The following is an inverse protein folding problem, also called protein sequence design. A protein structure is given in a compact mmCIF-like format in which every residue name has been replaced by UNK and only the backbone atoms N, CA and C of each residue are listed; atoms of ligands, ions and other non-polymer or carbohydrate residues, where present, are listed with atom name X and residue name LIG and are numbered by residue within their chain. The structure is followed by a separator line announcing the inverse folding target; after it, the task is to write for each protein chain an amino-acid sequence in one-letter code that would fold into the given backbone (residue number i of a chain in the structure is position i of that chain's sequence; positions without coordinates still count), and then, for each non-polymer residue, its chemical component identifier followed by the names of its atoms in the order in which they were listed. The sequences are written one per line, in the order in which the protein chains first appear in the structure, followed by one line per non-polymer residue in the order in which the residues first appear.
data_IF_987723103021
#
_entry.id   IF_987723103021
#
_cell.length_a   1.000
_cell.length_b   1.000
_cell.length_c   1.000
_cell.angle_alpha   90.00
_cell.angle_beta   90.00
_cell.angle_gamma   90.00
#
_symmetry.space_group_name_H-M   'P 1'
#
loop_
_entity.id
_entity.type
_entity.pdbx_description
1 polymer ?
#
# COMPACT_ATOMS: atom_id res chain seq x y z
N UNK A 1 2.24 -16.15 4.78
CA UNK A 1 2.63 -14.95 5.05
C UNK A 1 4.16 -15.16 5.28
N UNK A 2 4.92 -14.16 5.49
CA UNK A 2 6.16 -14.27 5.11
C UNK A 2 7.18 -13.54 6.04
N UNK A 3 7.94 -14.20 6.67
CA UNK A 3 9.25 -13.82 7.39
C UNK A 3 10.41 -13.66 7.27
N UNK A 4 11.09 -12.85 6.52
CA UNK A 4 12.77 -12.40 6.06
C UNK A 4 13.13 -12.19 6.81
N UNK A 5 14.36 -13.00 7.12
CA UNK A 5 15.72 -12.66 8.57
C UNK A 5 17.29 -12.73 8.35
N UNK A 6 17.69 -11.47 7.99
CA UNK A 6 18.73 -11.19 7.37
C UNK A 6 18.84 -11.75 6.25
N UNK A 7 17.86 -11.85 5.45
CA UNK A 7 18.65 -12.11 3.54
C UNK A 7 19.56 -11.46 3.26
N UNK A 8 20.49 -12.20 2.93
CA UNK A 8 21.41 -11.56 2.24
C UNK A 8 21.57 -12.55 0.94
N UNK A 9 22.39 -11.71 -0.37
CA UNK A 9 22.68 -12.19 -1.45
C UNK A 9 23.58 -11.84 -2.05
N UNK A 10 24.61 -12.68 -2.32
CA UNK A 10 26.15 -12.43 -3.09
C UNK A 10 26.44 -12.56 -4.21
N UNK A 11 26.67 -12.26 -5.39
CA UNK A 11 26.94 -12.88 -6.79
C UNK A 11 28.58 -12.58 -7.04
N UNK A 12 28.76 -13.91 -7.58
CA UNK A 12 30.17 -14.26 -7.97
C UNK A 12 30.82 -14.90 -7.70
N UNK A 13 32.66 -15.35 -8.17
CA UNK A 13 32.78 -16.79 -7.74
C UNK A 13 32.92 -17.47 -6.81
N UNK A 14 32.88 -16.73 -5.51
CA UNK A 14 32.68 -17.13 -4.14
C UNK A 14 32.23 -15.68 -3.03
N UNK A 15 30.78 -16.36 -2.99
CA UNK A 15 30.17 -15.19 -2.55
C UNK A 15 30.29 -15.15 -0.88
N UNK A 16 30.62 -16.35 -0.47
CA UNK A 16 31.03 -16.46 1.11
C UNK A 16 32.26 -15.66 1.79
N UNK A 17 33.03 -15.31 0.89
CA UNK A 17 34.49 -14.51 1.13
C UNK A 17 34.07 -13.00 1.51
N UNK A 18 32.75 -12.97 0.67
CA UNK A 18 32.39 -11.48 1.59
C UNK A 18 31.30 -11.33 2.35
N UNK A 19 31.26 -12.24 3.18
CA UNK A 19 29.99 -12.00 4.19
C UNK A 19 30.95 -11.39 5.25
N UNK A 20 32.35 -11.71 5.68
CA UNK A 20 32.76 -10.52 6.65
C UNK A 20 32.89 -9.26 6.50
N UNK A 21 33.24 -8.96 5.24
CA UNK A 21 33.02 -7.48 5.27
C UNK A 21 31.59 -6.63 4.76
N UNK A 22 30.44 -7.40 5.27
CA UNK A 22 29.52 -6.89 5.04
C UNK A 22 29.10 -6.98 6.76
N UNK A 23 30.05 -7.61 7.62
CA UNK A 23 29.92 -7.63 9.20
C UNK A 23 30.88 -6.15 9.69
N UNK A 24 31.90 -6.12 8.60
CA UNK A 24 32.64 -4.58 8.65
C UNK A 24 32.07 -3.52 8.56
N UNK A 25 30.72 -3.53 7.75
CA UNK A 25 29.91 -2.48 7.26
C UNK A 25 30.48 -1.59 5.87
N UNK A 26 30.97 -2.59 5.45
CA UNK A 26 32.09 -2.04 4.06
C UNK A 26 30.87 -1.83 3.01
N UNK A 27 31.08 -0.91 2.34
CA UNK A 27 29.98 -0.66 1.42
C UNK A 27 30.11 -1.53 -0.26
N UNK A 28 28.66 -1.76 -0.96
CA UNK A 28 29.02 -3.02 -1.76
C UNK A 28 30.19 -2.48 -3.03
N UNK A 29 30.21 -1.18 -3.33
CA UNK A 29 31.11 -0.81 -4.33
C UNK A 29 32.46 -1.29 -3.40
N UNK A 30 33.43 -1.39 -2.21
CA UNK A 30 34.27 -1.59 -1.86
C UNK A 30 34.62 -2.91 -1.68
N UNK A 31 33.23 -3.77 -1.14
CA UNK A 31 33.71 -5.32 -1.48
C UNK A 31 33.35 -5.74 -2.81
N UNK A 32 33.10 -5.16 -3.79
CA UNK A 32 33.25 -5.48 -5.43
C UNK A 32 34.67 -5.55 -5.72
N UNK A 33 34.95 -3.69 -4.79
CA UNK A 33 36.59 -3.74 -5.85
C UNK A 33 37.61 -4.57 -4.67
N UNK A 34 37.12 -4.93 -3.74
CA UNK A 34 38.31 -6.00 -2.87
C UNK A 34 38.37 -7.73 -2.86
N UNK A 35 37.06 -8.26 -3.67
CA UNK A 35 36.53 -9.28 -3.61
C UNK A 35 36.28 -9.76 -5.06
N UNK A 36 35.98 -8.53 -6.07
CA UNK A 36 35.05 -9.04 -6.92
C UNK A 36 33.67 -9.32 -6.85
N UNK A 37 33.16 -10.05 -5.97
CA UNK A 37 31.73 -10.06 -5.76
C UNK A 37 30.81 -9.02 -5.58
N UNK A 38 29.71 -9.52 -6.48
CA UNK A 38 28.61 -8.28 -6.31
C UNK A 38 27.48 -8.23 -4.98
N UNK A 39 27.28 -7.53 -4.10
CA UNK A 39 26.22 -7.70 -2.86
C UNK A 39 24.94 -6.94 -3.81
N UNK A 40 24.08 -8.24 -4.14
CA UNK A 40 22.72 -7.77 -4.13
C UNK A 40 22.00 -7.33 -3.09
N UNK A 41 21.51 -8.22 -2.37
CA UNK A 41 20.78 -7.82 -1.18
C UNK A 41 21.76 -7.89 -0.08
N UNK A 42 21.70 -7.39 0.99
CA UNK A 42 22.10 -7.48 2.60
C UNK A 42 21.62 -6.95 3.30
N UNK A 43 21.71 -7.95 4.42
CA UNK A 43 20.93 -8.36 5.36
C UNK A 43 19.40 -7.66 5.98
N UNK A 44 18.64 -8.06 4.56
CA UNK A 44 16.79 -7.75 4.28
C UNK A 44 16.48 -8.44 5.52
N UNK A 45 15.26 -7.99 6.54
CA UNK A 45 14.62 -8.52 7.58
C UNK A 45 13.26 -7.71 7.62
N UNK A 46 12.43 -8.45 7.02
CA UNK A 46 10.68 -7.84 7.24
C UNK A 46 9.39 -9.08 7.31
N UNK A 47 8.39 -8.53 7.99
CA UNK A 47 7.40 -9.39 8.39
C UNK A 47 6.40 -9.39 7.62
N UNK A 48 5.44 -9.93 6.92
CA UNK A 48 4.70 -9.75 6.29
C UNK A 48 2.93 -10.65 6.59
N UNK A 49 2.23 -9.80 6.84
CA UNK A 49 1.01 -10.61 7.77
C UNK A 49 0.05 -11.13 6.34
N UNK A 50 -0.95 -12.02 6.88
CA UNK A 50 -2.44 -12.42 6.34
C UNK A 50 -2.97 -11.33 5.66
N UNK A 51 -3.00 -11.74 4.04
CA UNK A 51 -3.90 -10.68 3.28
C UNK A 51 -3.23 -9.34 3.33
N UNK A 52 -2.05 -8.95 3.62
CA UNK A 52 -1.23 -7.97 3.92
C UNK A 52 -0.89 -7.75 2.13
N UNK A 53 -0.70 -6.22 1.63
CA UNK A 53 -0.29 -6.28 0.67
C UNK A 53 1.02 -5.05 1.23
N UNK A 54 2.10 -5.77 1.04
CA UNK A 54 3.24 -4.98 0.91
C UNK A 54 4.51 -4.45 -0.42
N UNK A 55 4.99 -3.65 -0.13
CA UNK A 55 5.30 -3.01 -1.36
C UNK A 55 6.97 -3.10 -0.95
N UNK A 56 7.64 -3.28 -2.05
CA UNK A 56 9.10 -3.38 -1.76
C UNK A 56 9.41 -2.14 -3.14
N UNK A 57 10.31 -1.41 -2.12
CA UNK A 57 9.98 -0.17 -3.02
C UNK A 57 11.98 0.27 -3.47
N UNK A 58 12.38 1.32 -4.23
CA UNK A 58 13.72 1.52 -3.88
C UNK A 58 14.17 1.75 -5.88
N UNK A 59 15.42 2.04 -5.92
CA UNK A 59 16.13 2.97 -7.69
C UNK A 59 16.00 1.50 -8.44
N UNK A 60 16.74 1.52 -9.45
CA UNK A 60 17.04 0.54 -10.29
C UNK A 60 18.04 -0.11 -9.63
N UNK A 61 18.62 -1.35 -9.49
CA UNK A 61 19.89 -2.17 -9.37
C UNK A 61 19.45 -2.33 -7.49
N UNK A 62 19.21 -1.61 -6.73
CA UNK A 62 19.05 -1.94 -5.35
C UNK A 62 19.00 -3.04 -5.10
N UNK A 63 18.10 -4.50 -5.45
CA UNK A 63 18.54 -5.52 -5.30
C UNK A 63 16.39 -5.67 -5.02
N UNK A 64 15.58 -5.32 -5.55
CA UNK A 64 14.57 -5.52 -5.22
C UNK A 64 13.91 -6.85 -6.06
N UNK A 65 14.32 -6.83 -6.84
CA UNK A 65 14.11 -8.24 -7.71
C UNK A 65 14.91 -9.22 -7.27
N UNK A 66 15.96 -9.23 -6.89
CA UNK A 66 17.05 -10.44 -6.67
C UNK A 66 15.88 -10.92 -4.85
N UNK A 67 15.50 -9.77 -4.41
CA UNK A 67 14.96 -10.19 -2.83
C UNK A 67 13.74 -10.75 -3.26
N UNK A 68 12.76 -10.36 -4.14
CA UNK A 68 11.63 -11.54 -4.40
C UNK A 68 11.83 -12.74 -4.87
N UNK A 69 12.97 -12.90 -5.95
CA UNK A 69 13.55 -14.09 -6.03
C UNK A 69 14.09 -15.11 -5.28
N UNK A 70 14.75 -14.23 -4.33
CA UNK A 70 15.03 -14.93 -2.76
C UNK A 70 13.80 -15.82 -2.14
N UNK A 71 13.24 -14.91 -1.78
CA UNK A 71 11.96 -15.23 -1.13
C UNK A 71 10.93 -16.34 -2.04
N UNK A 72 10.62 -16.41 -3.47
CA UNK A 72 10.54 -17.65 -4.25
C UNK A 72 11.53 -18.81 -4.42
N UNK A 73 12.71 -18.43 -3.66
CA UNK A 73 13.91 -19.62 -3.69
C UNK A 73 14.04 -19.77 -4.89
N UNK A 74 14.10 -19.01 -6.17
CA UNK A 74 14.64 -18.39 -7.62
C UNK A 74 16.01 -18.88 -7.88
N UNK A 75 16.42 -17.70 -6.94
CA UNK A 75 17.50 -17.51 -6.45
C UNK A 75 17.95 -18.07 -5.10
N UNK A 76 18.98 -18.92 -4.84
CA UNK A 76 19.39 -19.31 -3.07
C UNK A 76 19.42 -17.85 -3.01
N UNK A 77 19.54 -17.56 -1.25
CA UNK A 77 20.19 -16.87 -0.74
C UNK A 77 21.79 -16.88 -0.18
N UNK A 78 22.42 -16.43 0.10
CA UNK A 78 23.62 -16.87 0.41
C UNK A 78 24.01 -16.86 1.88
N UNK A 79 22.86 -15.91 3.08
CA UNK A 79 22.44 -15.80 4.26
C UNK A 79 21.33 -15.86 4.35
N UNK A 80 20.92 -16.11 5.53
CA UNK A 80 19.79 -15.12 6.52
C UNK A 80 18.78 -16.36 6.16
N UNK A 81 17.23 -15.89 6.91
CA UNK A 81 16.45 -17.21 6.88
C UNK A 81 15.16 -16.57 5.92
N UNK A 82 14.16 -17.40 5.44
CA UNK A 82 12.70 -16.89 4.77
C UNK A 82 11.77 -18.01 4.99
N UNK A 83 10.91 -17.39 6.26
CA UNK A 83 9.84 -18.39 6.53
C UNK A 83 8.63 -18.02 5.87
N UNK A 84 7.81 -19.25 5.66
CA UNK A 84 6.96 -19.38 4.95
C UNK A 84 6.06 -19.87 6.64
N UNK A 85 4.86 -18.61 7.03
CA UNK A 85 3.83 -18.69 7.77
C UNK A 85 2.66 -19.90 7.70
N UNK A 86 1.97 -20.67 7.21
CA UNK A 86 0.60 -21.14 7.14
C UNK A 86 -0.27 -21.25 8.12
N UNK A 87 -0.90 -20.18 8.35
CA UNK A 87 -2.06 -20.62 8.99
C UNK A 87 -2.62 -22.20 9.84
N UNK A 88 -2.96 -23.18 9.36
CA UNK A 88 -2.90 -24.12 9.95
C UNK A 88 -1.87 -25.15 9.72
N UNK A 89 -0.90 -24.85 9.12
CA UNK A 89 0.37 -26.05 9.21
C UNK A 89 2.03 -25.46 9.86
N UNK A 90 1.81 -23.97 10.58
CA UNK A 90 2.88 -23.72 11.30
C UNK A 90 3.46 -22.72 10.40
N UNK A 91 5.11 -22.65 10.79
CA UNK A 91 5.64 -22.36 9.86
C UNK A 91 7.25 -23.19 9.53
N UNK A 92 7.41 -22.67 8.26
CA UNK A 92 8.35 -23.82 7.46
C UNK A 92 9.76 -22.42 6.87
N UNK A 93 10.65 -22.84 6.97
CA UNK A 93 12.25 -22.60 6.90
C UNK A 93 12.21 -22.45 5.24
N UNK A 94 11.69 -21.88 4.19
CA UNK A 94 12.56 -21.81 2.39
C UNK A 94 13.67 -22.53 2.45
N UNK A 95 14.30 -21.76 3.30
CA UNK A 95 15.68 -22.01 2.87
C UNK A 95 16.35 -23.62 3.03
N UNK A 96 15.63 -23.97 3.72
CA UNK A 96 15.92 -25.70 4.31
C UNK A 96 15.26 -26.49 3.54
N UNK A 97 14.30 -25.91 2.36
CA UNK A 97 13.74 -27.41 1.90
C UNK A 97 14.18 -28.09 0.76
N UNK A 98 14.12 -29.12 0.45
CA UNK A 98 14.91 -30.09 -0.09
C UNK A 98 13.43 -29.68 -1.63
N UNK A 99 14.14 -29.75 -2.63
CA UNK A 99 13.64 -29.74 -4.06
C UNK A 99 12.40 -30.04 -4.46
N UNK A 100 11.80 -31.29 -3.87
CA UNK A 100 10.47 -31.94 -3.62
C UNK A 100 9.50 -30.58 -3.03
N UNK A 101 9.75 -30.75 -1.50
CA UNK A 101 9.18 -29.81 -1.02
C UNK A 101 9.05 -28.10 -1.48
N UNK A 102 10.34 -27.78 -1.88
CA UNK A 102 9.90 -26.57 -2.66
C UNK A 102 9.06 -26.50 -3.93
N UNK A 103 9.46 -27.37 -4.76
CA UNK A 103 8.31 -27.35 -5.68
C UNK A 103 7.10 -27.48 -5.27
N UNK A 104 6.42 -28.37 -4.67
CA UNK A 104 5.19 -28.42 -3.53
C UNK A 104 4.58 -26.94 -3.14
N UNK A 105 5.70 -26.33 -2.42
CA UNK A 105 5.33 -24.95 -1.85
C UNK A 105 4.57 -24.11 -3.25
N UNK A 106 5.66 -24.09 -3.95
CA UNK A 106 5.50 -23.33 -5.42
C UNK A 106 4.18 -23.40 -5.67
N UNK A 107 3.86 -25.14 -6.11
CA UNK A 107 2.91 -25.24 -6.53
C UNK A 107 1.35 -25.03 -6.15
N UNK A 108 1.23 -24.72 -4.61
CA UNK A 108 0.22 -24.62 -3.85
C UNK A 108 0.14 -23.58 -3.62
N UNK A 109 1.03 -22.96 -2.88
CA UNK A 109 0.90 -21.63 -1.39
C UNK A 109 1.51 -20.18 -2.72
N UNK A 110 2.18 -20.43 -3.23
CA UNK A 110 3.06 -19.12 -3.87
C UNK A 110 2.59 -18.98 -5.25
N UNK A 111 2.12 -18.06 -5.72
CA UNK A 111 2.31 -17.47 -7.72
C UNK A 111 3.18 -16.05 -7.72
N UNK A 112 3.65 -16.16 -8.62
CA UNK A 112 4.53 -15.26 -9.48
C UNK A 112 3.80 -14.64 -10.60
N UNK A 113 4.30 -13.38 -10.69
CA UNK A 113 4.67 -12.49 -12.03
C UNK A 113 5.10 -11.43 -12.33
N UNK A 114 5.97 -12.07 -13.23
CA UNK A 114 7.17 -11.54 -13.47
C UNK A 114 6.95 -10.26 -14.29
N UNK A 115 8.16 -9.54 -14.43
CA UNK A 115 8.05 -7.75 -15.29
C UNK A 115 8.17 -8.17 -16.35
N UNK A 116 9.28 -9.29 -16.94
CA UNK A 116 8.57 -9.59 -18.39
C UNK A 116 7.66 -11.16 -18.74
N UNK A 117 6.78 -10.90 -19.39
CA UNK A 117 5.26 -11.56 -19.09
C UNK A 117 5.43 -12.88 -18.86
N UNK A 118 6.59 -13.69 -19.59
CA UNK A 118 6.83 -15.07 -19.52
C UNK A 118 5.80 -16.32 -19.55
N UNK A 119 4.93 -15.20 -20.79
CA UNK A 119 3.69 -16.01 -21.58
C UNK A 119 4.41 -17.37 -22.41
N UNK A 120 3.69 -18.36 -22.48
CA UNK A 120 3.87 -19.52 -23.45
C UNK A 120 3.46 -19.29 -24.71
N UNK A 121 4.38 -18.81 -25.78
CA UNK A 121 4.12 -18.48 -26.89
C UNK A 121 3.30 -19.45 -27.89
N UNK A 122 2.95 -20.73 -27.86
CA UNK A 122 2.48 -21.82 -28.41
C UNK A 122 1.25 -22.21 -27.62
N UNK A 123 0.64 -21.50 -26.59
CA UNK A 123 -0.02 -21.59 -25.94
C UNK A 123 -1.10 -20.68 -25.94
N UNK A 124 -2.27 -20.57 -26.09
CA UNK A 124 -3.76 -19.39 -26.37
C UNK A 124 -3.89 -19.02 -24.86
N UNK A 125 -4.20 -17.53 -24.52
CA UNK A 125 -4.45 -16.81 -23.58
C UNK A 125 -5.02 -17.33 -22.13
N UNK A 126 -6.05 -18.66 -22.64
CA UNK A 126 -6.83 -19.45 -21.74
C UNK A 126 -5.91 -20.22 -21.23
N UNK A 127 -5.23 -21.04 -22.03
CA UNK A 127 -4.18 -22.22 -21.64
C UNK A 127 -3.34 -21.45 -20.99
N UNK A 128 -3.07 -20.49 -21.07
CA UNK A 128 -1.60 -19.48 -20.33
C UNK A 128 -2.11 -19.09 -18.45
N UNK A 129 -3.48 -18.68 -19.01
CA UNK A 129 -4.09 -18.39 -17.70
C UNK A 129 -4.36 -19.85 -16.68
N UNK A 130 -4.69 -20.69 -17.29
CA UNK A 130 -5.09 -22.51 -16.46
C UNK A 130 -3.49 -22.97 -16.45
N UNK A 131 -2.49 -22.24 -16.64
CA UNK A 131 -1.33 -23.35 -17.24
C UNK A 131 -1.06 -23.81 -15.53
N UNK A 132 -0.79 -22.70 -14.47
CA UNK A 132 -0.82 -23.41 -12.78
C UNK A 132 -1.73 -24.28 -12.50
N UNK A 133 -2.89 -24.22 -12.84
CA UNK A 133 -4.00 -25.27 -12.41
C UNK A 133 -3.42 -26.71 -12.75
N UNK A 134 -2.82 -26.63 -13.70
CA UNK A 134 -2.72 -28.19 -14.74
C UNK A 134 -1.40 -28.67 -14.38
N UNK A 135 -0.52 -27.65 -13.78
CA UNK A 135 0.21 -28.17 -12.87
C UNK A 135 -0.15 -28.79 -11.80
N UNK A 136 -0.86 -28.04 -10.77
CA UNK A 136 -1.79 -28.78 -10.04
C UNK A 136 -2.33 -30.06 -10.11
N UNK A 137 -2.59 -30.66 -11.35
CA UNK A 137 -3.59 -31.55 -11.51
C UNK A 137 -4.62 -31.23 -11.36
N UNK A 138 -5.29 -30.59 -11.95
CA UNK A 138 -6.64 -29.77 -11.57
C UNK A 138 -7.30 -30.53 -13.18
N UNK A 139 -8.24 -30.49 -13.12
CA UNK A 139 -9.54 -31.45 -14.11
C UNK A 139 -9.53 -30.36 -15.35
N UNK A 140 -9.53 -30.81 -16.69
CA UNK A 140 -9.56 -29.56 -17.71
C UNK A 140 -10.70 -28.30 -17.83
N UNK A 141 -12.01 -29.27 -17.68
CA UNK A 141 -13.18 -28.47 -17.33
C UNK A 141 -13.07 -27.28 -16.06
N UNK A 142 -12.54 -27.64 -15.03
CA UNK A 142 -12.01 -26.86 -13.95
C UNK A 142 -11.26 -25.82 -14.22
N UNK A 143 -10.38 -26.30 -14.62
CA UNK A 143 -8.80 -24.70 -14.93
C UNK A 143 -9.43 -24.33 -16.01
N UNK A 144 -9.99 -24.63 -16.76
CA UNK A 144 -10.49 -23.53 -17.98
C UNK A 144 -11.69 -22.67 -17.52
N UNK A 145 -12.84 -23.01 -16.67
CA UNK A 145 -13.65 -22.51 -16.18
C UNK A 145 -12.99 -21.00 -15.28
N UNK A 146 -12.08 -21.72 -14.59
CA UNK A 146 -11.24 -20.77 -13.40
C UNK A 146 -10.49 -19.46 -14.24
N UNK A 147 -10.13 -20.21 -15.33
CA UNK A 147 -9.25 -19.32 -16.08
C UNK A 147 -9.74 -17.98 -16.88
N UNK A 148 -11.17 -18.75 -17.03
CA UNK A 148 -12.13 -17.58 -18.18
C UNK A 148 -12.84 -16.70 -16.98
N UNK A 149 -12.83 -16.82 -16.01
CA UNK A 149 -13.43 -16.23 -15.24
C UNK A 149 -12.56 -14.97 -14.45
N UNK A 150 -11.07 -15.31 -14.22
CA UNK A 150 -10.22 -14.60 -14.27
C UNK A 150 -9.74 -13.75 -15.34
N UNK A 151 -9.78 -14.06 -16.75
CA UNK A 151 -10.00 -13.41 -17.98
C UNK A 151 -11.14 -12.28 -18.30
N UNK A 152 -12.11 -13.02 -17.31
CA UNK A 152 -13.37 -12.04 -17.58
C UNK A 152 -13.07 -10.33 -16.38
N UNK A 153 -12.60 -11.18 -15.30
CA UNK A 153 -12.43 -10.11 -14.33
C UNK A 153 -11.00 -9.21 -14.85
N UNK A 154 -10.15 -9.61 -15.63
CA UNK A 154 -9.10 -8.60 -16.26
C UNK A 154 -9.43 -8.07 -17.13
N UNK A 155 -10.53 -7.92 -18.34
CA UNK A 155 -11.27 -7.53 -18.72
C UNK A 155 -10.67 -7.89 -20.58
N UNK A 156 -9.96 -9.37 -20.48
CA UNK A 156 -9.94 -10.09 -21.24
C UNK A 156 -10.20 -11.16 -21.79
N UNK A 157 -11.90 -11.17 -21.18
CA UNK A 157 -13.02 -12.61 -21.86
C UNK A 157 -12.60 -13.04 -23.14
N UNK A 158 -13.27 -11.91 -24.09
CA UNK A 158 -12.86 -12.52 -25.49
C UNK A 158 -12.04 -12.72 -26.37
N UNK A 159 -10.74 -12.64 -25.53
CA UNK A 159 -9.31 -12.99 -25.99
C UNK A 159 -8.86 -14.53 -25.55
N UNK A 160 -9.41 -15.15 -24.74
CA UNK A 160 -9.36 -16.52 -24.44
C UNK A 160 -8.77 -17.15 -25.49
N UNK A 161 -8.92 -17.38 -26.07
CA UNK A 161 -8.71 -18.09 -27.97
C UNK A 161 -7.73 -17.46 -28.72
N UNK A 162 -7.21 -16.46 -28.21
CA UNK A 162 -5.99 -15.60 -28.96
C UNK A 162 -4.87 -16.20 -28.50
N UNK A 163 -3.39 -16.48 -29.40
CA UNK A 163 -1.79 -16.44 -29.15
C UNK A 163 -1.62 -15.04 -28.36
N UNK A 164 -0.61 -14.95 -27.33
CA UNK A 164 0.31 -14.04 -26.95
C UNK A 164 0.84 -12.82 -28.19
N UNK A 165 1.42 -13.51 -29.23
CA UNK A 165 1.70 -12.45 -30.14
C UNK A 165 0.15 -11.49 -30.94
N UNK A 166 -0.63 -12.28 -30.82
CA UNK A 166 -1.94 -11.07 -31.59
C UNK A 166 -2.63 -10.30 -30.38
N UNK A 167 -1.69 -10.04 -29.16
CA UNK A 167 -2.01 -9.77 -28.36
C UNK A 167 -1.26 -8.07 -28.06
N UNK A 168 -1.49 -6.79 -27.26
CA UNK A 168 -0.58 -5.82 -27.41
C UNK A 168 0.50 -5.74 -25.94
N UNK A 169 1.29 -5.07 -26.12
CA UNK A 169 2.26 -5.35 -24.39
C UNK A 169 1.42 -5.52 -23.29
N UNK A 170 0.56 -4.60 -23.43
CA UNK A 170 -0.67 -4.45 -21.78
C UNK A 170 -1.46 -5.50 -21.79
N UNK A 171 -1.71 -5.72 -23.06
CA UNK A 171 -3.15 -7.62 -22.60
C UNK A 171 -2.24 -8.50 -22.28
N UNK A 172 -0.63 -8.70 -22.65
CA UNK A 172 -0.21 -9.81 -22.27
C UNK A 172 0.42 -9.57 -21.25
N UNK A 173 0.31 -8.06 -20.67
CA UNK A 173 0.60 -7.85 -18.93
C UNK A 173 -0.34 -8.55 -18.22
N UNK A 174 -1.51 -7.99 -18.74
CA UNK A 174 -3.18 -8.60 -18.27
C UNK A 174 -3.36 -9.77 -17.76
N UNK A 175 -2.20 -10.71 -19.17
CA UNK A 175 -2.34 -12.19 -19.06
C UNK A 175 -1.02 -13.04 -17.88
N UNK A 176 -0.27 -12.22 -18.07
CA UNK A 176 0.10 -12.72 -16.69
C UNK A 176 0.32 -12.49 -15.60
N UNK A 177 -0.66 -11.19 -15.16
CA UNK A 177 -1.69 -11.08 -13.90
C UNK A 177 -2.23 -12.02 -13.40
N UNK A 178 -2.99 -12.31 -14.97
CA UNK A 178 -4.39 -13.23 -14.72
C UNK A 178 -3.81 -14.74 -14.50
N UNK A 179 -2.75 -14.82 -15.03
CA UNK A 179 -2.09 -16.52 -14.62
C UNK A 179 -1.84 -16.45 -13.30
N UNK A 180 -1.59 -15.54 -12.41
CA UNK A 180 -1.35 -15.47 -11.23
C UNK A 180 -1.70 -15.49 -10.27
N UNK A 181 -3.12 -15.15 -10.81
CA UNK A 181 -4.43 -15.03 -10.01
C UNK A 181 -5.47 -16.11 -10.45
N UNK A 182 -5.08 -16.79 -10.82
CA UNK A 182 -5.98 -17.94 -11.24
C UNK A 182 -5.73 -19.34 -10.43
N UNK A 183 -4.46 -19.13 -9.95
CA UNK A 183 -4.08 -20.52 -8.75
C UNK A 183 -5.05 -19.33 -7.52
N UNK A 184 -5.37 -20.87 -6.60
CA UNK A 184 -5.13 -20.51 -5.15
C UNK A 184 -4.34 -20.31 -4.14
N UNK A 185 -3.12 -19.79 -4.97
CA UNK A 185 -1.89 -19.79 -3.84
C UNK A 185 -2.42 -18.12 -2.68
N UNK A 186 -2.20 -18.32 -1.89
CA UNK A 186 -2.32 -17.24 -0.52
C UNK A 186 -0.71 -16.33 -0.68
N UNK A 187 -0.08 -16.93 -1.60
CA UNK A 187 0.82 -15.36 -1.61
C UNK A 187 1.25 -15.05 -3.16
N UNK A 188 1.32 -13.95 -3.18
CA UNK A 188 1.45 -13.22 -4.92
C UNK A 188 2.29 -12.56 -4.96
N UNK A 189 3.54 -12.85 -5.45
CA UNK A 189 4.59 -12.38 -5.90
C UNK A 189 5.11 -11.51 -6.96
N UNK A 190 5.10 -10.34 -7.26
CA UNK A 190 5.10 -9.44 -8.20
C UNK A 190 6.49 -8.86 -8.56
N UNK A 191 6.74 -8.75 -9.64
CA UNK A 191 8.42 -8.03 -9.91
C UNK A 191 7.91 -7.22 -11.31
N UNK A 192 7.75 -5.77 -10.32
CA UNK A 192 7.27 -4.52 -11.54
C UNK A 192 6.00 -5.14 -12.58
N UNK A 193 5.01 -5.32 -11.92
CA UNK A 193 3.92 -5.80 -12.48
C UNK A 193 3.00 -5.19 -13.39
N UNK A 194 3.39 -3.62 -13.30
CA UNK A 194 3.02 -2.15 -14.08
C UNK A 194 4.06 -1.34 -15.06
N UNK A 195 5.10 -2.14 -14.82
CA UNK A 195 6.08 -1.78 -15.27
C UNK A 195 5.81 -0.90 -16.35
N UNK A 196 5.35 -1.96 -17.83
CA UNK A 196 5.68 -1.70 -19.27
C UNK A 196 3.88 -1.51 -19.77
N UNK A 197 3.13 -0.41 -18.89
CA UNK A 197 1.90 -0.37 -18.98
C UNK A 197 1.61 1.17 -19.14
N UNK A 198 0.60 1.35 -20.23
CA UNK A 198 0.53 2.80 -20.25
C UNK A 198 -0.58 3.34 -18.90
N UNK A 199 -0.12 4.49 -18.46
CA UNK A 199 -0.27 5.06 -17.72
C UNK A 199 -2.01 5.08 -17.32
N UNK A 200 -2.97 5.05 -18.11
CA UNK A 200 -4.30 4.94 -17.93
C UNK A 200 -4.46 3.35 -17.98
N UNK A 201 -3.89 2.23 -18.91
CA UNK A 201 -4.12 1.01 -17.91
C UNK A 201 -3.41 0.75 -16.89
N UNK A 202 -2.44 1.31 -16.30
CA UNK A 202 -1.78 1.18 -15.18
C UNK A 202 -2.44 1.42 -13.85
N UNK A 203 -3.34 2.49 -14.13
CA UNK A 203 -4.33 2.92 -13.23
C UNK A 203 -5.25 1.77 -13.13
N UNK A 204 -6.51 1.20 -14.15
CA UNK A 204 -7.12 0.42 -14.36
C UNK A 204 -6.87 -0.67 -13.97
N UNK A 205 -5.85 -1.01 -13.45
CA UNK A 205 -5.15 -2.32 -13.29
C UNK A 205 -4.80 -2.38 -12.10
N UNK A 206 -4.42 -1.48 -11.09
CA UNK A 206 -3.71 -1.41 -10.11
C UNK A 206 -5.09 -1.16 -9.26
N UNK A 207 -6.07 -0.89 -9.81
CA UNK A 207 -7.64 -0.97 -9.14
C UNK A 207 -8.39 -2.10 -9.30
N UNK A 208 -8.07 -2.70 -10.44
CA UNK A 208 -8.54 -4.43 -10.00
C UNK A 208 -7.57 -5.11 -9.09
N UNK A 209 -6.02 -4.57 -9.54
CA UNK A 209 -5.45 -5.94 -8.28
C UNK A 209 -6.07 -5.32 -6.45
N UNK A 210 -6.50 -3.66 -6.36
CA UNK A 210 -7.09 -3.56 -4.84
C UNK A 210 -8.37 -3.83 -4.80
N UNK A 211 -9.08 -4.46 -5.66
CA UNK A 211 -10.64 -4.66 -5.81
C UNK A 211 -10.33 -6.57 -5.96
N UNK A 212 -9.56 -6.98 -6.58
CA UNK A 212 -9.18 -8.77 -6.70
C UNK A 212 -8.89 -8.93 -5.04
N UNK A 213 -7.74 -7.99 -3.90
CA UNK A 213 -7.36 -7.80 -2.79
C UNK A 213 -8.04 -7.92 -1.51
N UNK A 214 -9.25 -7.20 -2.42
CA UNK A 214 -10.20 -6.91 -0.91
C UNK A 214 -10.98 -8.35 -1.30
N UNK A 215 -11.62 -8.70 -2.35
CA UNK A 215 -12.73 -10.08 -2.57
C UNK A 215 -11.48 -11.15 -1.70
N UNK A 216 -10.32 -11.23 -2.45
CA UNK A 216 -9.80 -12.92 -2.10
C UNK A 216 -8.23 -12.68 -0.53
N UNK A 217 -8.78 -11.14 -0.17
CA UNK A 217 -7.93 -11.45 1.13
C UNK A 217 -6.40 -12.10 1.23
N UNK A 218 -5.68 -12.49 -0.14
CA UNK A 218 -4.38 -13.16 0.00
C UNK A 218 -3.27 -12.09 0.03
N UNK A 219 -2.24 -12.37 0.53
CA UNK A 219 -1.19 -11.78 0.71
C UNK A 219 -0.15 -11.37 -0.76
N UNK A 220 -0.21 -10.03 -0.46
CA UNK A 220 0.46 -9.34 -2.05
C UNK A 220 2.04 -8.82 -1.62
N UNK A 221 3.27 -9.85 -1.65
CA UNK A 221 4.62 -8.87 -2.44
C UNK A 221 4.65 -8.52 -3.54
N UNK A 222 4.55 -7.12 -3.55
CA UNK A 222 5.19 -6.82 -5.05
C UNK A 222 6.44 -5.30 -5.07
N UNK A 223 6.88 -5.65 -6.15
CA UNK A 223 8.05 -4.81 -6.14
C UNK A 223 7.69 -3.64 -6.99
N UNK A 224 7.87 -2.04 -6.91
CA UNK A 224 7.86 -0.84 -7.72
C UNK A 224 9.26 -0.02 -7.23
N UNK A 225 9.16 0.68 -8.80
CA UNK A 225 10.48 1.63 -8.65
C UNK A 225 9.24 3.29 -8.49
N UNK A 226 7.96 3.36 -8.58
CA UNK A 226 6.58 4.19 -8.71
C UNK A 226 6.07 4.26 -7.27
N UNK A 227 6.50 5.41 -6.49
CA UNK A 227 6.03 6.08 -5.02
C UNK A 227 4.57 5.82 -5.36
N UNK A 228 3.49 6.60 -6.13
CA UNK A 228 2.72 6.59 -6.12
C UNK A 228 1.79 5.24 -5.98
N UNK A 229 1.96 4.24 -7.24
CA UNK A 229 1.68 3.00 -6.68
C UNK A 229 1.52 2.39 -5.84
N UNK A 230 2.95 2.24 -5.16
CA UNK A 230 2.97 1.42 -3.44
C UNK A 230 2.06 2.64 -2.90
N UNK A 231 2.33 3.74 -2.47
CA UNK A 231 1.35 4.41 -1.21
C UNK A 231 -0.68 4.36 -2.08
N UNK A 232 -0.52 3.74 -2.92
CA UNK A 232 -1.99 3.55 -3.46
C UNK A 232 -2.38 1.87 -3.23
N UNK A 233 -1.53 0.90 -3.53
CA UNK A 233 -2.56 -0.03 -3.16
C UNK A 233 -1.48 -0.72 -2.27
N UNK A 234 -0.43 -0.65 -1.68
CA UNK A 234 0.45 -1.35 -0.23
C UNK A 234 0.08 -0.62 1.21
N UNK A 235 -0.38 -1.44 2.07
CA UNK A 235 -0.47 -1.10 3.15
C UNK A 235 0.63 -1.34 4.35
N UNK A 236 1.84 -2.22 4.06
CA UNK A 236 3.00 -1.36 4.43
C UNK A 236 4.14 -0.90 2.81
N UNK A 237 5.35 -0.22 3.28
CA UNK A 237 6.31 0.14 1.88
C UNK A 237 7.35 -0.58 2.86
N UNK A 238 8.22 -1.09 2.15
CA UNK A 238 9.65 -0.98 2.59
C UNK A 238 10.43 -0.59 1.17
N UNK A 239 11.13 0.57 1.57
CA UNK A 239 12.36 1.02 1.01
C UNK A 239 13.76 0.37 1.16
N UNK A 240 14.24 0.19 -0.46
CA UNK A 240 15.30 -0.54 -0.14
C UNK A 240 16.55 0.42 -1.01
N UNK A 241 17.52 0.95 -0.76
CA UNK A 241 19.16 1.38 -0.69
C UNK A 241 20.11 0.51 -0.74
N UNK A 242 20.67 0.28 -2.21
CA UNK A 242 22.11 -0.23 -1.98
C UNK A 242 21.90 -1.77 -1.22
N UNK A 243 20.77 -2.49 -1.76
CA UNK A 243 20.31 -4.16 -1.03
C UNK A 243 20.24 -3.99 0.38
N UNK A 244 20.20 -2.55 0.91
CA UNK A 244 19.54 -2.68 2.24
C UNK A 244 17.96 -2.36 2.56
N UNK A 245 17.31 -3.05 3.34
CA UNK A 245 15.95 -2.36 3.59
C UNK A 245 16.77 -1.16 4.41
N UNK A 246 16.42 0.44 4.32
CA UNK A 246 16.71 1.65 5.29
C UNK A 246 15.30 1.75 5.83
N UNK A 247 13.78 1.48 5.21
CA UNK A 247 12.92 2.02 6.20
C UNK A 247 11.76 1.31 5.66
N UNK A 248 10.90 0.61 6.56
CA UNK A 248 9.30 0.03 6.51
C UNK A 248 8.44 0.80 7.05
N UNK A 249 7.71 1.16 6.93
CA UNK A 249 5.90 1.77 7.53
C UNK A 249 4.84 1.81 6.28
N UNK A 250 4.01 2.19 7.28
CA UNK A 250 2.91 2.55 6.46
C UNK A 250 2.89 3.30 5.00
N UNK A 251 1.82 4.03 4.27
CA UNK A 251 2.40 4.73 3.32
C UNK A 251 2.44 6.52 3.48
N UNK A 252 1.57 6.81 4.96
CA UNK A 252 1.18 7.68 5.47
C UNK A 252 2.81 7.92 6.61
N UNK A 253 3.26 6.32 6.81
CA UNK A 253 4.31 7.36 7.40
C UNK A 253 5.78 6.91 6.82
N UNK A 254 5.96 6.64 5.93
CA UNK A 254 6.66 6.83 5.07
C UNK A 254 6.85 8.44 4.32
N UNK A 255 5.44 8.80 3.82
CA UNK A 255 5.52 10.06 3.59
C UNK A 255 5.94 11.14 4.54
N UNK A 256 5.59 10.75 5.79
CA UNK A 256 5.52 12.01 6.72
C UNK A 256 6.59 12.10 7.81
N UNK A 257 6.87 10.97 8.15
CA UNK A 257 8.65 10.73 8.73
C UNK A 257 9.39 9.64 8.30
N UNK A 258 10.17 10.48 6.88
CA UNK A 258 11.15 9.81 6.18
C UNK A 258 12.56 9.30 7.00
N UNK A 259 12.91 8.25 7.13
CA UNK A 259 14.08 8.06 8.69
C UNK A 259 15.52 8.63 7.88
N UNK A 260 15.77 8.65 6.58
CA UNK A 260 16.81 8.86 6.05
C UNK A 260 16.64 10.33 4.91
N UNK A 261 18.05 10.57 4.23
CA UNK A 261 17.79 11.90 3.37
C UNK A 261 17.14 11.37 2.15
N UNK A 262 17.96 10.02 1.99
CA UNK A 262 17.34 8.83 0.34
C UNK A 262 15.93 9.14 0.56
N UNK A 263 15.25 8.52 1.43
CA UNK A 263 13.95 8.54 2.08
C UNK A 263 13.59 9.73 1.87
N UNK A 264 13.40 10.61 2.28
CA UNK A 264 13.21 12.39 2.33
C UNK A 264 12.98 12.84 0.24
N UNK A 265 14.25 11.99 -0.20
CA UNK A 265 14.49 12.60 -1.66
C UNK A 265 13.21 12.00 -2.42
N UNK A 266 13.02 10.80 -2.21
CA UNK A 266 11.77 10.01 -2.44
C UNK A 266 10.53 10.16 -2.84
N UNK A 267 10.52 10.59 -1.25
CA UNK A 267 9.08 11.70 -1.08
C UNK A 267 8.34 12.66 -1.31
N UNK A 268 9.62 13.66 -1.95
CA UNK A 268 9.70 14.94 -1.98
C UNK A 268 8.43 15.33 -3.17
N UNK A 269 8.34 14.47 -4.05
CA UNK A 269 7.58 15.33 -4.95
C UNK A 269 5.78 14.22 -4.79
N UNK A 270 6.08 13.34 -3.80
CA UNK A 270 4.60 12.28 -3.86
C UNK A 270 3.24 13.01 -3.88
N UNK A 271 2.23 13.27 -3.99
CA UNK A 271 0.78 13.68 -3.94
C UNK A 271 0.54 12.91 -2.34
N UNK A 272 0.54 14.02 -1.25
CA UNK A 272 0.00 13.33 0.34
C UNK A 272 -1.42 13.15 0.13
N UNK A 273 -2.55 13.89 -0.93
CA UNK A 273 -3.72 14.03 -0.21
C UNK A 273 -4.32 12.40 -0.68
N UNK A 274 -4.02 11.60 -1.41
CA UNK A 274 -4.64 10.20 -0.85
C UNK A 274 -4.22 9.20 -0.14
N UNK A 275 -3.00 9.94 0.85
CA UNK A 275 -2.48 8.91 1.86
C UNK A 275 -2.54 9.86 3.27
N UNK A 276 -2.52 10.96 3.50
CA UNK A 276 -2.41 11.53 4.79
C UNK A 276 -4.15 11.72 5.33
N UNK A 277 -3.81 10.73 6.18
CA UNK A 277 -5.22 10.83 6.90
C UNK A 277 -5.31 12.12 7.79
N UNK A 278 -6.98 12.26 8.16
CA UNK A 278 -7.23 13.15 9.36
C UNK A 278 -6.48 13.31 10.73
N UNK A 279 -6.70 11.98 11.14
CA UNK A 279 -5.83 11.67 12.12
C UNK A 279 -4.47 12.17 12.33
N UNK A 280 -3.61 12.24 11.46
CA UNK A 280 -2.52 12.97 11.50
C UNK A 280 -2.11 14.60 11.28
N UNK A 281 -2.88 15.01 10.92
CA UNK A 281 -3.56 16.60 10.66
C UNK A 281 -4.23 17.36 11.31
N UNK A 282 -5.27 16.71 12.37
CA UNK A 282 -5.85 17.22 13.02
C UNK A 282 -5.24 17.95 14.30
N UNK A 283 -5.73 19.04 14.47
CA UNK A 283 -5.27 20.13 15.77
C UNK A 283 -5.97 19.43 16.91
N UNK A 284 -5.30 18.70 18.03
CA UNK A 284 -5.66 18.05 18.97
C UNK A 284 -6.50 19.03 20.03
N UNK A 285 -7.78 18.55 20.61
CA UNK A 285 -8.70 19.35 21.55
C UNK A 285 -7.82 19.85 22.64
N UNK A 286 -6.50 19.00 22.86
CA UNK A 286 -5.96 19.77 24.02
C UNK A 286 -4.86 20.08 23.88
N UNK A 287 -4.38 20.90 22.69
CA UNK A 287 -3.62 21.89 22.27
C UNK A 287 -4.05 23.32 22.93
N UNK A 288 -2.92 23.68 23.09
CA UNK A 288 -2.78 25.15 23.80
C UNK A 288 -3.81 26.54 22.78
N UNK A 289 -4.01 26.07 21.43
CA UNK A 289 -5.52 26.78 20.39
C UNK A 289 -6.26 26.90 21.12
N UNK A 290 -7.01 25.82 21.80
CA UNK A 290 -8.40 25.53 22.33
C UNK A 290 -8.74 26.75 23.37
N UNK A 291 -10.50 27.49 23.08
CA UNK A 291 -10.32 27.57 24.98
C UNK A 291 -11.53 27.39 25.13
N UNK A 292 -11.69 27.03 26.43
CA UNK A 292 -13.05 27.17 26.88
C UNK A 292 -14.35 27.50 26.48
N UNK A 293 -15.45 27.75 26.17
CA UNK A 293 -16.68 28.39 26.18
C UNK A 293 -17.87 28.66 26.93
N UNK A 294 -17.12 27.18 27.94
CA UNK A 294 -18.43 27.40 29.31
C UNK A 294 -19.03 26.32 29.27
N UNK A 295 -19.70 25.63 30.31
CA UNK A 295 -20.06 24.40 29.78
C UNK A 295 -22.12 25.42 30.14
N UNK A 296 -22.81 24.95 29.33
CA UNK A 296 -24.52 24.53 29.63
C UNK A 296 -25.26 23.57 29.68
N UNK A 297 -26.34 23.37 30.46
CA UNK A 297 -27.14 22.12 30.34
C UNK A 297 -26.30 20.44 30.41
N UNK A 298 -24.82 20.53 30.56
CA UNK A 298 -24.07 19.07 30.73
C UNK A 298 -23.52 19.19 29.38
N UNK A 299 -23.31 20.08 28.78
CA UNK A 299 -22.19 20.66 27.47
C UNK A 299 -21.28 21.15 27.59
N UNK A 300 -20.00 20.79 27.52
CA UNK A 300 -18.95 21.74 27.46
C UNK A 300 -18.69 22.00 26.11
N UNK A 301 -18.49 23.54 25.67
CA UNK A 301 -18.05 24.10 24.62
C UNK A 301 -16.58 24.43 24.68
N UNK A 302 -15.66 24.13 23.49
CA UNK A 302 -14.74 24.66 23.24
C UNK A 302 -15.17 25.56 21.95
N UNK A 303 -13.87 26.52 21.81
CA UNK A 303 -13.64 27.19 20.27
C UNK A 303 -12.07 27.16 19.84
N UNK A 304 -11.49 27.40 18.79
CA UNK A 304 -10.73 27.60 18.42
C UNK A 304 -10.10 29.36 18.64
N UNK A 305 -9.09 29.35 19.03
CA UNK A 305 -8.49 30.73 19.25
C UNK A 305 -8.34 32.00 18.56
N UNK A 306 -8.10 31.62 16.81
CA UNK A 306 -8.81 32.02 15.64
C UNK A 306 -9.53 32.13 15.20
N UNK A 307 -11.19 31.06 16.11
CA UNK A 307 -12.24 30.99 15.44
C UNK A 307 -13.21 31.46 16.61
N UNK A 308 -13.22 32.69 17.37
CA UNK A 308 -14.26 32.50 18.32
C UNK A 308 -15.53 32.46 18.29
N UNK A 309 -16.12 32.72 16.94
CA UNK A 309 -17.38 32.29 16.86
C UNK A 309 -17.92 31.54 16.65
N UNK A 310 -17.13 30.39 16.23
CA UNK A 310 -17.54 28.86 16.15
C UNK A 310 -17.27 28.27 17.14
N UNK A 311 -18.32 27.34 17.61
CA UNK A 311 -17.93 26.95 18.87
C UNK A 311 -18.69 25.40 18.83
N UNK A 312 -18.00 24.56 19.48
CA UNK A 312 -17.94 22.69 19.16
C UNK A 312 -18.56 22.36 21.07
N UNK A 313 -19.93 21.62 21.08
CA UNK A 313 -20.81 21.28 22.19
C UNK A 313 -19.89 19.81 22.03
N UNK A 314 -20.03 19.67 23.01
CA UNK A 314 -19.58 18.07 23.65
C UNK A 314 -20.28 17.68 24.83
N UNK A 315 -20.50 16.14 24.76
CA UNK A 315 -21.45 15.22 25.98
C UNK A 315 -20.05 15.63 27.02
N UNK A 316 -20.65 14.72 27.92
CA UNK A 316 -19.98 14.40 29.26
C UNK A 316 -18.88 13.63 28.94
N UNK A 317 -19.13 12.39 28.04
CA UNK A 317 -17.89 11.47 27.01
C UNK A 317 -17.68 12.00 26.02
N UNK A 318 -17.16 13.27 25.72
CA UNK A 318 -16.46 13.52 24.84
C UNK A 318 -17.28 13.75 23.26
N UNK A 319 -18.10 13.38 23.41
CA UNK A 319 -18.78 13.15 21.74
C UNK A 319 -19.77 14.35 21.59
N UNK A 320 -19.67 14.73 20.15
CA UNK A 320 -20.60 15.73 19.17
C UNK A 320 -21.30 15.98 19.23
N UNK A 321 -22.06 17.03 20.54
CA UNK A 321 -23.42 16.98 20.60
C UNK A 321 -24.13 17.94 19.54
N UNK A 322 -23.52 19.24 19.59
CA UNK A 322 -23.61 20.25 18.32
C UNK A 322 -22.62 21.28 18.09
N UNK A 323 -22.43 22.36 16.92
CA UNK A 323 -21.83 23.01 16.55
C UNK A 323 -22.34 24.30 16.15
N UNK A 324 -22.00 25.44 16.88
CA UNK A 324 -22.56 26.88 16.90
C UNK A 324 -21.70 27.65 15.99
N UNK A 325 -22.87 28.19 15.46
CA UNK A 325 -21.99 29.68 14.81
C UNK A 325 -22.72 31.04 15.27
N UNK A 326 -21.97 31.98 15.48
CA UNK A 326 -22.67 33.27 15.82
C UNK A 326 -23.20 33.23 17.36
N UNK A 327 -23.41 31.61 17.90
CA UNK A 327 -24.29 31.57 19.07
C UNK A 327 -25.79 30.50 18.33
N UNK A 328 -25.66 30.51 17.11
CA UNK A 328 -26.87 29.82 16.86
C UNK A 328 -26.32 28.12 16.08
N UNK A 329 -27.23 27.38 16.14
CA UNK A 329 -26.94 25.85 16.52
C UNK A 329 -26.66 25.87 14.26
N UNK A 330 -25.72 25.15 13.53
CA UNK A 330 -25.63 24.43 12.57
C UNK A 330 -26.34 23.33 12.49
N UNK A 331 -26.66 22.94 11.20
CA UNK A 331 -26.50 21.89 11.05
C UNK A 331 -25.21 20.73 10.76
N UNK A 332 -25.22 19.74 11.28
CA UNK A 332 -24.06 18.46 11.44
C UNK A 332 -24.29 17.59 9.96
N UNK A 333 -23.33 17.19 9.03
CA UNK A 333 -23.34 15.95 8.63
C UNK A 333 -22.02 15.29 7.96
N UNK A 334 -22.59 14.28 7.88
CA UNK A 334 -20.76 13.45 7.76
C UNK A 334 -20.87 13.58 6.27
N UNK A 335 -19.15 13.92 6.32
CA UNK A 335 -18.13 14.02 4.94
C UNK A 335 -18.92 13.30 4.25
N UNK A 336 -18.84 12.42 4.16
CA UNK A 336 -19.11 10.90 3.08
C UNK A 336 -20.48 11.48 2.49
N UNK A 337 -21.30 11.84 3.41
CA UNK A 337 -22.92 12.49 2.99
C UNK A 337 -23.14 13.49 2.16
N UNK A 338 -21.96 13.78 2.22
CA UNK A 338 -21.95 15.14 0.89
C UNK A 338 -21.13 15.10 -0.36
N UNK A 339 -20.27 14.10 0.05
CA UNK A 339 -19.42 13.72 -1.23
C UNK A 339 -20.46 12.99 -2.26
N UNK A 340 -20.95 11.76 -2.17
CA UNK A 340 -21.94 11.19 -2.64
C UNK A 340 -22.62 11.74 -3.34
N UNK A 341 -23.53 13.04 -2.59
CA UNK A 341 -24.31 14.22 -3.41
C UNK A 341 -23.23 14.75 -4.09
N UNK A 342 -23.35 14.26 -5.97
CA UNK A 342 -22.99 15.50 -6.75
C UNK A 342 -23.77 15.90 -7.64
N UNK A 343 -24.82 16.34 -7.08
CA UNK A 343 -25.50 17.45 -7.23
C UNK A 343 -25.80 18.55 -6.93
N UNK A 344 -25.49 18.90 -5.87
CA UNK A 344 -25.33 20.18 -5.59
C UNK A 344 -24.02 20.88 -4.99
N UNK A 345 -23.25 21.56 -5.85
CA UNK A 345 -22.54 22.70 -5.32
C UNK A 345 -23.14 23.70 -4.58
N UNK A 346 -23.22 23.95 -3.14
CA UNK A 346 -24.29 24.80 -3.00
C UNK A 346 -23.56 26.49 -3.14
N UNK A 347 -24.84 27.06 -3.61
CA UNK A 347 -23.86 28.93 -3.64
C UNK A 347 -23.06 29.24 -2.12
N UNK A 348 -22.37 30.07 -2.90
CA UNK A 348 -20.99 30.34 -2.24
C UNK A 348 -21.84 31.12 -0.10
N UNK A 349 -23.02 31.62 -0.36
CA UNK A 349 -23.46 31.51 0.75
C UNK A 349 -24.64 30.52 1.51
N UNK A 350 -24.53 29.59 1.26
CA UNK A 350 -24.83 28.37 1.91
C UNK A 350 -23.69 27.56 2.34
N UNK A 351 -22.81 27.72 1.92
CA UNK A 351 -21.59 27.19 2.60
C UNK A 351 -20.89 27.00 3.99
N UNK A 352 -21.09 29.00 4.42
CA UNK A 352 -21.35 29.18 5.68
C UNK A 352 -21.83 28.66 7.11
N UNK A 353 -23.04 27.66 6.34
CA UNK A 353 -24.36 27.27 7.60
C UNK A 353 -24.14 25.68 8.18
N UNK A 354 -22.88 24.98 7.57
CA UNK A 354 -22.74 23.40 7.47
C UNK A 354 -21.97 23.06 8.32
N UNK A 355 -21.84 21.90 9.15
CA UNK A 355 -20.61 21.94 9.75
C UNK A 355 -20.38 20.14 9.25
N UNK A 356 -18.97 19.88 9.01
CA UNK A 356 -19.03 18.98 9.19
C UNK A 356 -18.30 17.60 9.96
N UNK A 357 -18.90 16.22 9.63
CA UNK A 357 -17.65 15.39 10.61
C UNK A 357 -16.90 14.51 9.79
N UNK A 358 -15.72 13.74 9.93
CA UNK A 358 -15.50 12.86 9.46
C UNK A 358 -14.79 11.96 10.29
N UNK A 359 -14.16 10.61 10.20
CA UNK A 359 -13.42 9.92 10.61
C UNK A 359 -11.95 9.77 10.78
N UNK A 360 -11.40 9.30 11.60
CA UNK A 360 -10.01 8.83 11.64
C UNK A 360 -8.95 8.99 10.43
N UNK A 361 -9.48 7.79 9.48
CA UNK A 361 -9.24 7.40 8.37
C UNK A 361 -9.20 8.09 7.10
N UNK A 362 -10.10 9.77 7.33
CA UNK A 362 -10.66 10.16 6.25
C UNK A 362 -9.42 10.84 5.60
N UNK A 363 -9.10 10.48 4.29
CA UNK A 363 -7.89 11.02 3.11
C UNK A 363 -8.17 12.60 3.50
N UNK A 364 -6.73 13.39 3.44
CA UNK A 364 -7.15 14.69 3.15
C UNK A 364 -7.71 15.18 1.41
N UNK A 365 -7.43 14.16 0.79
CA UNK A 365 -8.47 14.50 -0.67
C UNK A 365 -9.72 14.65 -0.52
N UNK A 366 -10.30 13.98 0.48
CA UNK A 366 -11.89 13.78 0.56
C UNK A 366 -12.05 15.16 1.41
N UNK A 367 -11.05 15.17 2.49
CA UNK A 367 -11.51 17.01 3.59
C UNK A 367 -11.56 17.92 2.22
N UNK A 368 -10.26 18.06 1.62
CA UNK A 368 -10.36 19.43 0.72
C UNK A 368 -11.51 19.77 -0.23
N UNK A 369 -12.12 17.95 -0.60
CA UNK A 369 -12.94 18.40 -1.40
C UNK A 369 -14.48 18.47 -0.46
N UNK A 370 -14.77 18.52 0.32
CA UNK A 370 -15.79 18.81 1.35
C UNK A 370 -15.90 20.31 2.10
N UNK A 371 -14.57 21.10 1.88
CA UNK A 371 -14.65 22.28 1.97
C UNK A 371 -15.11 22.98 0.64
N UNK A 372 -15.44 22.72 -0.06
CA UNK A 372 -16.45 23.10 -1.42
C UNK A 372 -17.46 23.68 -1.12
N UNK A 373 -18.13 22.54 -0.06
CA UNK A 373 -19.40 22.51 0.72
C UNK A 373 -19.60 23.38 1.74
N UNK A 374 -18.68 22.79 3.01
CA UNK A 374 -18.36 24.15 3.98
C UNK A 374 -17.11 25.19 4.19
N UNK A 375 -17.30 25.84 4.98
CA UNK A 375 -16.42 27.17 5.22
C UNK A 375 -15.62 26.62 6.75
N UNK A 376 -16.47 25.75 7.27
CA UNK A 376 -16.44 25.69 9.18
C UNK A 376 -15.31 24.91 9.00
N UNK A 377 -14.36 24.58 10.25
CA UNK A 377 -13.59 23.92 10.68
C UNK A 377 -14.26 22.20 10.54
N UNK A 378 -13.27 21.15 10.01
CA UNK A 378 -14.17 19.69 9.75
C UNK A 378 -13.70 18.98 11.46
N UNK A 379 -14.82 18.79 11.92
CA UNK A 379 -14.80 17.94 13.62
C UNK A 379 -14.28 16.24 12.75
N UNK A 380 -12.98 15.92 13.76
CA UNK A 380 -12.24 14.37 13.51
C UNK A 380 -13.08 13.81 14.58
N UNK A 381 -13.68 12.63 14.13
CA UNK A 381 -14.34 11.68 15.52
C UNK A 381 -13.69 10.30 15.33
N UNK A 382 -13.72 9.61 16.59
CA UNK A 382 -13.28 8.30 16.65
C UNK A 382 -14.83 7.30 16.26
N UNK A 383 -14.74 6.31 15.74
CA UNK A 383 -15.58 5.18 15.81
C UNK A 383 -16.65 5.28 17.17
N UNK A 384 -16.31 5.81 18.54
CA UNK A 384 -17.45 6.15 19.12
C UNK A 384 -18.06 7.47 19.22
N UNK A 385 -17.79 8.34 18.22
CA UNK A 385 -18.02 9.62 17.77
C UNK A 385 -17.43 10.64 19.00
N UNK A 386 -16.84 10.34 19.51
CA UNK A 386 -15.83 11.34 20.53
C UNK A 386 -14.75 12.17 19.40
N UNK A 387 -14.58 13.33 19.67
CA UNK A 387 -14.16 14.34 18.95
C UNK A 387 -12.37 14.19 19.55
N UNK A 388 -11.88 14.11 18.56
CA UNK A 388 -10.23 13.80 18.86
C UNK A 388 -9.79 14.91 18.01
N UNK A 389 -10.22 16.01 17.27
CA UNK A 389 -8.99 17.28 16.78
C UNK A 389 -10.21 18.20 15.49
N UNK A 390 -9.62 19.06 15.58
CA UNK A 390 -10.60 19.76 14.12
C UNK A 390 -9.48 20.20 12.90
N UNK A 391 -9.91 20.53 11.61
CA UNK A 391 -9.13 20.60 10.74
C UNK A 391 -9.72 22.02 10.03
N UNK A 392 -8.71 22.96 9.81
CA UNK A 392 -9.00 23.60 9.51
C UNK A 392 -7.88 24.14 8.24
N UNK A 393 -7.78 24.96 7.70
CA UNK A 393 -6.89 26.14 6.28
C UNK A 393 -5.38 25.39 7.14
N UNK A 394 -4.87 25.97 8.33
CA UNK A 394 -3.73 25.92 8.40
C UNK A 394 -3.47 24.49 8.67
N UNK A 395 -3.72 23.54 9.03
CA UNK A 395 -3.74 22.20 8.79
C UNK A 395 -3.64 21.41 8.00
N UNK A 396 -4.67 21.66 6.79
CA UNK A 396 -4.71 21.54 5.57
C UNK A 396 -3.56 21.90 4.36
N UNK A 397 -2.55 23.08 5.22
CA UNK A 397 -2.06 23.58 4.15
C UNK A 397 -0.49 22.98 4.62
N UNK A 398 -0.33 22.94 5.75
CA UNK A 398 0.79 22.31 6.42
C UNK A 398 0.77 21.09 6.04
N UNK A 399 -0.08 19.66 6.08
CA UNK A 399 -0.50 18.80 5.84
C UNK A 399 -0.11 18.09 3.86
N UNK A 400 -0.62 19.47 2.86
CA UNK A 400 -0.45 19.30 2.05
C UNK A 400 1.62 19.82 1.12
N UNK A 401 1.89 20.73 2.25
CA UNK A 401 3.08 21.58 2.07
C UNK A 401 4.07 21.10 2.45
N UNK A 402 4.00 20.60 3.91
CA UNK A 402 5.10 19.74 4.79
C UNK A 402 5.21 18.25 5.04
N UNK A 403 3.62 18.32 4.39
CA UNK A 403 3.80 16.28 4.71
C UNK A 403 4.10 16.16 6.07
N UNK A 404 3.79 17.46 7.20
CA UNK A 404 3.75 17.05 8.78
C UNK A 404 2.82 17.14 9.14
N UNK A 405 2.20 15.58 10.23
CA UNK A 405 1.29 15.61 11.21
C UNK A 405 1.22 16.41 12.46
N UNK A 406 0.70 16.69 13.38
CA UNK A 406 0.68 16.94 14.74
C UNK A 406 0.89 15.60 15.56
N UNK A 407 1.05 14.07 14.94
CA UNK A 407 1.89 13.74 15.57
C UNK A 407 3.41 13.09 15.94
N UNK A 408 3.29 12.51 16.79
CA UNK A 408 4.80 12.68 17.98
C UNK A 408 6.06 11.60 16.53
#
# INVERSE_FOLDING_TARGET
MIRAENVTKIFGSDPESAIPLLEENKTKDEIRELTGQTVGVNKASFDIQQGEVFAIMGLSGCGKSTLIRCINRIIDPTAGHIFFKHPERGEVDITQLDEEALRTLRKQNMSMVFQHFALLPHRTVLSNVGYGMEIQGRGRRDRQKAAQRVLDMVGLGPWGSSYPSELSGGMQQRVGLARGLATDAEVLLMDEPFSALDPLIKVDMQQELTRIQRELHRTILFITHDLDEAMRIGDHIAIMEDGKIVQIGSPEQILVNPRTEYVAKFVEHADPTGVITASTIALPLDSDKFVSGGERDGISYLHRQDLPNVRYGMDREGRLHDVQLDGQDVPVRRLEEVLEDESARPASSERTGLALTCGEDAVLRHILRSRLHSTLPVVVTNGDGRIRGLIDDPELINGILEKRGHIP
#
